data_IF_402631630283
#
_entry.id   IF_402631630283
#
_cell.length_a   1.000
_cell.length_b   1.000
_cell.length_c   1.000
_cell.angle_alpha   90.00
_cell.angle_beta   90.00
_cell.angle_gamma   90.00
#
_symmetry.space_group_name_H-M   'P 1'
#
loop_
_entity.id
_entity.type
_entity.pdbx_description
1 polymer ?
#
# COMPACT_ATOMS: atom_id res chain seq x y z
N UNK A 1 -14.38 -15.00 -12.21
CA UNK A 1 -13.20 -13.77 -12.02
C UNK A 1 -12.94 -13.21 -11.10
N UNK A 2 -12.02 -13.82 -10.05
CA UNK A 2 -11.67 -13.36 -8.79
C UNK A 2 -11.30 -12.21 -8.51
N UNK A 3 -11.90 -11.04 -8.64
CA UNK A 3 -11.03 -9.53 -8.42
C UNK A 3 -10.06 -9.44 -7.85
N UNK A 4 -9.16 -9.03 -8.18
CA UNK A 4 -8.05 -8.08 -7.15
C UNK A 4 -8.33 -7.15 -6.14
N UNK A 5 -8.36 -7.94 -4.82
CA UNK A 5 -8.79 -7.04 -3.67
C UNK A 5 -7.55 -5.72 -3.66
N UNK A 6 -8.55 -4.32 -3.93
CA UNK A 6 -7.57 -2.96 -3.85
C UNK A 6 -8.16 -2.22 -2.96
N UNK A 7 -7.48 -1.47 -1.83
CA UNK A 7 -7.72 -0.73 -1.04
C UNK A 7 -6.63 0.59 -0.96
N UNK A 8 -7.46 1.69 -0.92
CA UNK A 8 -6.47 3.01 -0.74
C UNK A 8 -6.75 3.33 0.51
N UNK A 9 -5.81 4.69 1.05
CA UNK A 9 -5.53 5.01 2.15
C UNK A 9 -4.70 6.39 1.56
N UNK A 10 -5.17 7.63 2.23
CA UNK A 10 -4.43 8.57 2.62
C UNK A 10 -3.47 8.68 3.45
N UNK A 11 -2.09 8.51 4.01
CA UNK A 11 -1.04 8.66 4.44
C UNK A 11 -0.45 9.54 4.32
N UNK A 12 -0.08 10.60 5.42
CA UNK A 12 0.69 11.68 5.28
C UNK A 12 0.81 12.51 4.47
N UNK A 13 -0.18 12.86 3.47
CA UNK A 13 -0.24 13.48 2.25
C UNK A 13 0.19 12.73 0.74
N UNK A 14 0.68 11.03 1.06
CA UNK A 14 0.59 10.15 0.29
C UNK A 14 -0.76 9.70 -0.11
N UNK A 15 -0.63 8.85 -1.46
CA UNK A 15 -1.45 7.32 -1.20
C UNK A 15 -0.87 6.78 -0.98
N UNK A 16 -1.43 5.34 -0.55
CA UNK A 16 -1.20 4.33 -0.15
C UNK A 16 -1.58 3.52 -0.29
N UNK A 17 -1.61 2.19 -1.24
CA UNK A 17 -2.42 0.92 -1.75
C UNK A 17 -2.08 -0.02 -1.03
N UNK A 18 -3.14 -1.08 -0.99
CA UNK A 18 -2.69 -2.26 -0.31
C UNK A 18 -3.18 -3.54 -1.10
N UNK A 19 -2.77 -4.09 -1.91
CA UNK A 19 -3.27 -5.07 -3.05
C UNK A 19 -3.52 -6.45 -2.34
N UNK A 20 -4.11 -6.94 -2.54
CA UNK A 20 -4.13 -8.67 -2.89
C UNK A 20 -3.48 -9.15 -3.99
N UNK A 21 -2.57 -9.96 -4.08
CA UNK A 21 -3.17 -10.62 -5.27
C UNK A 21 -3.52 -11.65 -4.96
N UNK A 22 -4.53 -12.95 -5.61
CA UNK A 22 -5.13 -13.60 -5.45
C UNK A 22 -4.26 -14.70 -6.36
N UNK A 23 -3.03 -15.07 -5.37
CA UNK A 23 -2.09 -16.07 -5.75
C UNK A 23 -1.61 -17.13 -4.48
N UNK A 24 -1.32 -18.15 -5.07
CA UNK A 24 -0.86 -19.38 -3.74
C UNK A 24 0.58 -19.67 -3.99
N UNK A 25 1.04 -18.80 -2.93
CA UNK A 25 0.86 -18.10 -1.89
C UNK A 25 -0.13 -17.29 -1.69
N UNK A 26 -0.94 -16.35 -0.92
CA UNK A 26 -1.39 -15.25 -1.06
C UNK A 26 -0.50 -14.01 -0.56
N UNK A 27 -0.16 -12.69 -1.40
CA UNK A 27 0.53 -11.88 -1.24
C UNK A 27 0.24 -9.89 -1.42
N UNK A 28 0.21 -9.90 -0.45
CA UNK A 28 -0.05 -8.63 0.26
C UNK A 28 1.00 -7.71 -0.10
N UNK A 29 0.67 -6.29 -0.95
CA UNK A 29 1.31 -5.70 -2.04
C UNK A 29 0.90 -4.12 -1.29
N UNK A 30 1.65 -3.47 -0.93
CA UNK A 30 1.73 -1.60 0.00
C UNK A 30 2.62 -1.32 -1.14
N UNK A 31 1.69 -0.35 -1.86
CA UNK A 31 2.45 0.81 -2.98
C UNK A 31 2.39 2.30 -2.17
N UNK A 32 3.26 3.01 -1.84
CA UNK A 32 3.12 4.31 -1.82
C UNK A 32 3.38 4.78 -2.67
N UNK A 33 2.09 5.95 -3.23
CA UNK A 33 2.00 6.54 -4.43
C UNK A 33 2.52 8.06 -4.29
N UNK A 34 3.32 9.07 -4.87
CA UNK A 34 3.74 10.37 -5.03
C UNK A 34 2.86 10.73 -6.37
N UNK A 35 2.16 11.79 -5.57
CA UNK A 35 1.32 12.68 -6.69
C UNK A 35 1.81 13.97 -7.10
N UNK A 36 2.44 14.07 -8.34
CA UNK A 36 3.28 15.15 -9.12
C UNK A 36 2.20 15.57 -10.20
N UNK A 37 1.61 17.19 -9.97
CA UNK A 37 0.58 17.53 -10.97
C UNK A 37 -0.35 16.37 -10.81
N UNK A 38 -0.42 15.67 -12.76
CA UNK A 38 -1.08 15.33 -12.51
C UNK A 38 -0.89 13.67 -13.03
N UNK A 39 0.45 13.65 -12.54
CA UNK A 39 1.13 11.87 -12.89
C UNK A 39 0.72 11.33 -11.36
N UNK A 40 0.75 9.92 -11.39
CA UNK A 40 0.88 9.02 -9.82
C UNK A 40 1.56 8.58 -10.37
N UNK A 41 3.06 8.24 -9.25
CA UNK A 41 4.26 7.93 -10.05
C UNK A 41 4.44 6.75 -9.01
N UNK A 42 4.35 5.26 -8.69
CA UNK A 42 4.99 4.61 -7.47
C UNK A 42 6.45 4.73 -7.11
N UNK A 43 5.95 5.27 -5.94
CA UNK A 43 7.27 6.25 -4.89
C UNK A 43 7.92 4.66 -4.25
N UNK A 44 7.39 3.74 -3.74
CA UNK A 44 7.62 2.56 -3.35
C UNK A 44 6.80 1.38 -3.35
N UNK A 45 7.43 -0.25 -3.10
CA UNK A 45 6.32 -1.05 -3.42
C UNK A 45 7.23 -2.13 -2.39
N UNK A 46 6.03 -2.14 -1.12
CA UNK A 46 6.50 -3.50 0.01
C UNK A 46 5.43 -4.61 -0.51
N UNK A 47 6.19 -6.06 0.24
CA UNK A 47 5.27 -7.12 -0.57
C UNK A 47 5.64 -8.06 0.91
N UNK A 48 4.27 -8.48 1.07
CA UNK A 48 3.81 -9.29 2.35
C UNK A 48 3.82 -10.46 2.49
N UNK A 49 3.75 -11.65 2.60
CA UNK A 49 3.14 -12.96 2.61
C UNK A 49 1.70 -12.85 3.57
N UNK A 50 1.59 -11.94 5.19
CA UNK A 50 0.18 -11.96 5.61
C UNK A 50 -0.15 -10.31 5.27
N UNK A 51 -1.38 -10.52 5.68
CA UNK A 51 -2.47 -9.23 5.61
C UNK A 51 -1.94 -8.05 6.37
N UNK A 52 -1.71 -9.00 7.94
CA UNK A 52 -1.33 -8.00 8.83
C UNK A 52 0.13 -7.20 9.06
N UNK A 53 1.09 -8.07 7.99
CA UNK A 53 2.21 -7.49 8.26
C UNK A 53 2.45 -6.20 7.25
N UNK A 54 1.55 -6.02 6.19
CA UNK A 54 1.27 -5.38 5.50
C UNK A 54 0.49 -3.81 6.17
N UNK A 55 -0.88 -3.86 6.78
CA UNK A 55 -1.22 -3.22 7.64
C UNK A 55 -0.65 -2.74 8.60
N UNK A 56 0.28 -3.53 9.47
CA UNK A 56 1.37 -3.09 10.20
C UNK A 56 2.31 -2.11 9.84
N UNK A 57 2.60 -2.21 8.48
CA UNK A 57 3.75 -1.34 7.43
C UNK A 57 3.00 0.20 7.43
N UNK A 58 1.82 0.07 7.02
CA UNK A 58 0.82 0.78 6.66
C UNK A 58 0.80 2.26 8.22
N UNK A 59 0.64 1.11 9.08
CA UNK A 59 0.39 2.13 10.29
C UNK A 59 1.51 2.43 10.71
N UNK A 60 2.91 2.12 10.65
CA UNK A 60 4.08 2.78 11.02
C UNK A 60 4.36 3.88 9.93
N UNK A 61 3.91 3.66 8.60
CA UNK A 61 3.97 5.14 7.61
C UNK A 61 3.31 6.20 8.23
N UNK A 62 2.14 6.04 9.17
CA UNK A 62 1.23 6.82 9.59
C UNK A 62 1.64 7.80 10.81
N UNK A 63 2.61 6.61 11.21
CA UNK A 63 3.21 7.71 12.71
C UNK A 63 4.51 8.32 11.99
N UNK A 64 5.15 8.38 11.17
CA UNK A 64 6.53 9.18 10.62
C UNK A 64 6.10 10.25 10.24
N UNK A 65 5.19 11.23 10.43
CA UNK A 65 4.39 12.38 10.82
C UNK A 65 3.80 12.34 11.65
N UNK A 66 5.13 12.85 12.88
CA UNK A 66 4.98 14.15 13.95
C UNK A 66 6.42 14.28 13.94
N UNK A 67 7.06 15.27 12.89
CA UNK A 67 8.09 16.05 13.92
C UNK A 67 8.32 17.32 12.51
#
# INVERSE_FOLDING_TARGET
LMKDFREKFSVNGKTVELINRYSDPAMWIVNVLKKFFIFKSVESSHWFNSRKDAEDFINDLKLIKSS
#
